data_IF_043288837903
#
_entry.id   IF_043288837903
#
_cell.length_a   1.000
_cell.length_b   1.000
_cell.length_c   1.000
_cell.angle_alpha   90.00
_cell.angle_beta   90.00
_cell.angle_gamma   90.00
#
_symmetry.space_group_name_H-M   'P 1'
#
loop_
_entity.id
_entity.type
_entity.pdbx_description
1 polymer ?
#
# COMPACT_ATOMS: atom_id res chain seq x y z
N UNK A 1 28.29 -14.17 19.24
CA UNK A 1 28.11 -14.37 20.95
C UNK A 1 29.61 -14.08 21.30
N UNK A 2 28.85 -13.27 22.52
CA UNK A 2 30.24 -12.85 23.15
C UNK A 2 30.26 -14.15 24.70
N UNK A 3 31.12 -14.64 25.74
CA UNK A 3 31.59 -15.08 26.96
C UNK A 3 31.42 -16.41 26.66
N UNK A 4 31.46 -17.33 27.50
CA UNK A 4 31.70 -18.76 27.35
C UNK A 4 30.43 -19.82 26.93
N UNK A 5 29.95 -20.20 25.40
CA UNK A 5 29.17 -20.71 25.01
C UNK A 5 28.62 -22.43 25.38
N UNK A 6 30.09 -22.66 26.03
CA UNK A 6 29.37 -23.91 26.59
C UNK A 6 30.60 -24.25 28.01
N UNK A 7 29.61 -24.68 29.00
CA UNK A 7 29.38 -24.46 30.34
C UNK A 7 29.18 -25.49 31.28
N UNK A 8 29.95 -25.66 32.32
CA UNK A 8 29.46 -26.76 33.43
C UNK A 8 29.51 -26.27 35.13
N UNK A 9 28.33 -26.71 35.15
CA UNK A 9 28.33 -25.67 36.54
C UNK A 9 27.84 -26.92 37.50
N UNK A 10 27.71 -27.02 38.52
CA UNK A 10 27.05 -27.62 39.94
C UNK A 10 25.38 -27.83 39.91
N UNK A 11 25.03 -28.92 40.28
CA UNK A 11 23.41 -29.29 40.35
C UNK A 11 23.30 -27.60 40.99
N UNK A 12 22.35 -26.85 40.86
CA UNK A 12 21.48 -26.34 41.47
C UNK A 12 22.34 -24.47 41.25
N UNK A 13 23.58 -24.48 40.73
CA UNK A 13 24.15 -23.25 40.69
C UNK A 13 24.13 -21.78 39.29
N UNK A 14 24.78 -21.42 39.19
CA UNK A 14 24.18 -20.45 38.09
C UNK A 14 25.37 -20.26 37.09
N UNK A 15 25.18 -20.57 36.12
CA UNK A 15 26.32 -20.30 34.46
C UNK A 15 26.65 -18.57 35.02
N UNK A 16 27.76 -18.55 34.08
CA UNK A 16 28.73 -17.12 33.34
C UNK A 16 27.44 -16.32 32.20
N UNK A 17 27.55 -15.00 32.66
CA UNK A 17 26.83 -14.59 31.68
C UNK A 17 27.01 -14.28 30.26
N UNK A 18 26.31 -15.06 29.31
CA UNK A 18 26.40 -14.64 27.85
C UNK A 18 25.80 -13.77 27.30
N UNK A 19 26.11 -13.37 25.79
CA UNK A 19 25.82 -12.29 25.50
C UNK A 19 25.85 -12.44 24.18
N UNK A 20 24.19 -12.35 23.20
CA UNK A 20 24.18 -12.87 21.50
C UNK A 20 24.81 -10.99 20.82
N UNK A 21 25.27 -11.42 20.32
CA UNK A 21 25.87 -10.25 19.93
C UNK A 21 25.40 -10.59 18.09
N UNK A 22 24.71 -9.19 17.39
CA UNK A 22 24.72 -9.75 16.09
C UNK A 22 25.59 -8.89 15.50
N UNK A 23 25.50 -9.97 14.13
CA UNK A 23 26.68 -9.04 12.96
C UNK A 23 26.16 -7.72 12.47
N UNK A 24 26.95 -6.89 11.66
CA UNK A 24 26.92 -6.05 11.40
C UNK A 24 25.12 -6.14 10.19
N UNK A 25 24.55 -5.17 10.66
CA UNK A 25 23.13 -4.80 10.10
C UNK A 25 22.15 -5.82 10.20
N UNK A 26 21.89 -6.66 11.33
CA UNK A 26 21.37 -7.62 12.41
C UNK A 26 21.15 -7.02 13.22
N UNK A 27 19.85 -7.68 14.00
CA UNK A 27 19.47 -7.52 15.76
C UNK A 27 19.02 -8.54 16.01
N UNK A 28 19.22 -8.64 17.25
CA UNK A 28 18.89 -9.74 18.19
C UNK A 28 17.35 -9.94 18.24
N UNK A 29 17.13 -10.81 18.03
CA UNK A 29 15.55 -11.63 17.88
C UNK A 29 14.78 -12.34 19.24
N UNK A 30 15.35 -12.88 19.64
CA UNK A 30 15.59 -13.78 20.99
C UNK A 30 16.33 -15.20 20.88
N UNK A 31 16.37 -15.73 22.03
CA UNK A 31 16.44 -17.14 22.43
C UNK A 31 15.80 -17.54 21.74
N UNK A 32 15.97 -19.36 21.71
CA UNK A 32 15.45 -20.60 21.14
C UNK A 32 14.29 -20.89 22.58
N UNK A 33 14.38 -20.25 23.65
CA UNK A 33 13.44 -20.68 24.79
C UNK A 33 12.79 -19.00 25.33
N UNK A 34 12.22 -18.58 23.96
CA UNK A 34 11.91 -17.30 24.34
C UNK A 34 12.38 -16.24 25.04
N UNK A 35 13.27 -16.14 25.41
CA UNK A 35 13.98 -15.21 26.51
C UNK A 35 14.32 -13.71 25.33
N UNK A 36 13.99 -12.45 25.87
CA UNK A 36 14.17 -11.58 24.40
C UNK A 36 15.43 -10.26 24.97
N UNK A 37 16.09 -11.04 26.32
CA UNK A 37 17.18 -10.27 26.53
C UNK A 37 18.22 -11.07 26.04
N UNK A 38 19.69 -10.07 25.31
CA UNK A 38 20.19 -10.58 24.44
C UNK A 38 21.49 -10.77 25.45
N UNK A 39 21.29 -10.25 26.66
CA UNK A 39 22.46 -10.69 27.81
C UNK A 39 21.30 -11.50 28.03
N UNK A 40 22.64 -12.53 28.46
CA UNK A 40 21.01 -13.91 29.81
C UNK A 40 22.45 -14.59 30.57
N UNK A 41 21.82 -14.75 31.93
CA UNK A 41 22.72 -15.77 32.89
C UNK A 41 22.08 -17.02 33.24
N UNK A 42 21.88 -18.00 32.79
CA UNK A 42 21.24 -19.22 33.68
C UNK A 42 21.71 -19.67 34.43
N UNK A 43 20.51 -19.44 35.72
CA UNK A 43 20.68 -19.26 37.18
C UNK A 43 19.76 -20.84 37.55
N UNK A 44 20.31 -21.34 38.82
CA UNK A 44 19.76 -22.28 39.09
C UNK A 44 19.42 -23.67 38.38
N UNK A 45 20.18 -24.30 37.76
CA UNK A 45 20.71 -25.00 36.35
C UNK A 45 20.59 -26.43 37.28
N UNK A 46 19.49 -27.14 36.75
CA UNK A 46 19.17 -28.68 37.48
C UNK A 46 19.71 -29.55 36.25
N UNK A 47 19.48 -29.56 35.34
CA UNK A 47 19.78 -30.09 34.27
C UNK A 47 20.55 -29.69 32.73
N UNK A 48 20.96 -30.37 32.00
CA UNK A 48 21.19 -29.44 30.43
C UNK A 48 20.43 -28.75 30.21
N UNK A 49 20.84 -27.43 29.39
CA UNK A 49 20.32 -26.12 28.60
C UNK A 49 21.02 -26.45 27.58
N UNK A 50 19.79 -26.70 26.43
CA UNK A 50 20.68 -26.40 25.17
C UNK A 50 20.04 -25.04 24.52
N UNK A 51 20.32 -24.18 24.21
CA UNK A 51 19.64 -22.59 23.76
C UNK A 51 19.85 -21.90 22.62
N UNK A 52 19.73 -21.03 21.55
CA UNK A 52 20.41 -20.99 20.25
C UNK A 52 20.09 -19.31 19.96
N UNK A 53 20.82 -18.27 20.28
CA UNK A 53 20.26 -17.09 19.48
C UNK A 53 20.06 -17.47 18.24
N UNK A 54 18.93 -16.22 18.13
CA UNK A 54 17.82 -15.53 16.71
C UNK A 54 18.52 -14.47 16.61
N UNK A 55 18.23 -14.13 15.06
CA UNK A 55 18.94 -12.83 14.60
C UNK A 55 17.63 -12.64 13.33
N UNK A 56 17.58 -11.51 12.91
CA UNK A 56 16.78 -10.75 11.64
C UNK A 56 17.65 -9.54 11.27
N UNK A 57 17.67 -9.81 9.55
CA UNK A 57 18.05 -8.63 9.30
C UNK A 57 17.36 -7.65 9.21
N UNK A 58 18.45 -6.37 9.50
CA UNK A 58 17.38 -4.61 9.38
C UNK A 58 16.48 -4.70 8.73
N UNK A 59 15.21 -3.80 8.40
CA UNK A 59 14.44 -3.86 7.59
C UNK A 59 13.85 -2.21 7.89
N UNK A 60 13.48 -1.92 6.40
CA UNK A 60 13.55 -0.39 6.39
C UNK A 60 12.09 -0.17 5.56
N UNK A 61 11.23 1.10 6.32
CA UNK A 61 10.37 1.53 5.66
C UNK A 61 10.60 2.48 4.10
N UNK A 62 10.14 1.88 3.27
CA UNK A 62 10.49 2.67 1.76
C UNK A 62 8.89 3.22 1.84
N UNK A 63 8.85 4.64 1.90
CA UNK A 63 7.19 5.62 1.36
C UNK A 63 7.86 6.18 0.25
N UNK A 64 6.67 5.97 -0.31
CA UNK A 64 6.29 6.81 -1.39
C UNK A 64 5.21 7.81 -1.33
N UNK A 65 5.95 8.88 -2.43
CA UNK A 65 5.08 10.66 -2.35
C UNK A 65 4.22 9.94 -3.56
N UNK A 66 2.81 10.49 -3.88
CA UNK A 66 2.14 10.61 -5.05
C UNK A 66 2.07 11.63 -5.29
N UNK A 67 2.42 13.13 -4.55
CA UNK A 67 2.37 14.07 -5.22
C UNK A 67 0.72 14.77 -5.82
N UNK A 68 -0.31 14.40 -4.93
CA UNK A 68 -1.72 14.42 -5.14
C UNK A 68 -2.22 13.22 -5.70
N UNK A 69 -1.45 12.21 -6.32
CA UNK A 69 -2.00 11.32 -6.98
C UNK A 69 -2.51 10.19 -5.84
N UNK A 70 -3.03 8.81 -6.91
CA UNK A 70 -3.29 7.44 -5.85
C UNK A 70 -2.11 6.75 -5.16
N UNK A 71 -2.58 6.96 -3.16
CA UNK A 71 -1.95 6.54 -2.65
C UNK A 71 -1.33 5.41 -2.97
N UNK A 72 0.36 4.94 -2.46
CA UNK A 72 0.68 3.60 -2.97
C UNK A 72 1.23 3.29 -1.71
N UNK A 73 0.99 1.97 -1.02
CA UNK A 73 1.87 1.47 0.22
C UNK A 73 3.24 0.93 0.48
N UNK A 74 3.46 1.49 1.51
CA UNK A 74 4.85 1.19 1.77
C UNK A 74 5.39 -0.16 2.01
N UNK A 75 6.64 0.31 1.77
CA UNK A 75 7.40 -1.23 1.18
C UNK A 75 8.56 -1.63 2.26
N UNK A 76 8.41 -3.06 3.17
CA UNK A 76 9.44 -3.11 3.63
C UNK A 76 10.52 -3.73 2.78
N UNK A 77 11.99 -3.28 3.15
CA UNK A 77 12.81 -3.95 2.46
C UNK A 77 14.34 -4.12 3.41
N UNK A 78 15.05 -4.97 3.45
CA UNK A 78 15.90 -5.37 3.86
C UNK A 78 17.23 -5.02 3.48
N UNK A 79 17.99 -4.54 4.58
CA UNK A 79 19.15 -3.67 4.50
C UNK A 79 19.79 -3.87 3.45
N UNK A 80 20.14 -3.41 2.39
CA UNK A 80 21.06 -3.42 0.89
C UNK A 80 20.18 -4.38 -0.24
N UNK A 81 18.78 -4.45 0.17
CA UNK A 81 17.48 -5.25 -0.35
C UNK A 81 16.94 -4.02 -1.38
N UNK A 82 16.32 -4.61 -2.61
CA UNK A 82 15.72 -3.76 -3.51
C UNK A 82 14.17 -3.30 -3.18
N UNK A 83 13.53 -2.72 -2.56
CA UNK A 83 12.77 -2.03 -3.13
C UNK A 83 11.58 -2.21 -4.41
N UNK A 84 10.48 -2.86 -4.46
CA UNK A 84 10.16 -2.99 -5.86
C UNK A 84 8.84 -1.77 -6.22
N UNK A 85 9.46 -1.32 -7.64
CA UNK A 85 8.75 -0.39 -8.40
C UNK A 85 7.66 -0.37 -7.89
N UNK A 86 6.37 0.46 -7.54
CA UNK A 86 5.17 0.21 -7.18
C UNK A 86 4.78 0.56 -8.90
N UNK A 87 3.52 -0.53 -8.89
CA UNK A 87 2.30 -0.22 -9.97
C UNK A 87 1.68 0.89 -10.22
N UNK A 88 1.89 1.87 -10.58
CA UNK A 88 0.58 2.92 -11.15
C UNK A 88 -0.48 1.89 -10.88
N UNK A 89 -1.46 1.71 -9.76
CA UNK A 89 -2.66 1.22 -9.81
C UNK A 89 -3.42 2.49 -10.45
N UNK A 90 -3.77 2.27 -11.39
CA UNK A 90 -5.40 2.70 -12.12
C UNK A 90 -7.02 2.10 -11.21
N UNK A 91 -6.75 2.16 -10.33
CA UNK A 91 -8.57 1.70 -9.73
C UNK A 91 -9.43 2.44 -10.59
N UNK A 92 -9.89 1.64 -11.67
CA UNK A 92 -11.22 2.06 -12.34
C UNK A 92 -12.00 1.15 -11.90
N UNK A 93 -12.45 1.69 -10.48
CA UNK A 93 -13.74 1.33 -9.85
C UNK A 93 -14.74 1.96 -10.21
N UNK A 94 -15.94 1.59 -10.50
CA UNK A 94 -16.95 2.66 -10.80
C UNK A 94 -17.32 3.67 -9.71
N UNK A 95 -17.15 5.16 -10.06
CA UNK A 95 -17.11 6.23 -8.79
C UNK A 95 -18.84 5.93 -8.54
N UNK A 96 -18.18 5.23 -7.18
CA UNK A 96 -19.44 5.42 -6.26
C UNK A 96 -20.56 6.69 -6.21
N UNK A 97 -21.14 7.62 -6.86
CA UNK A 97 -21.51 8.60 -6.95
C UNK A 97 -21.85 9.01 -5.44
N UNK A 98 -21.22 9.23 -4.58
CA UNK A 98 -21.95 9.47 -3.21
C UNK A 98 -22.62 11.36 -3.62
N UNK A 99 -23.70 11.54 -3.04
CA UNK A 99 -24.13 13.16 -3.41
C UNK A 99 -24.83 13.02 -4.56
N UNK A 100 -26.16 13.47 -4.45
CA UNK A 100 -26.80 13.53 -5.45
C UNK A 100 -26.65 13.79 -6.97
N UNK A 101 -27.25 13.08 -7.28
CA UNK A 101 -27.36 12.27 -8.78
C UNK A 101 -27.49 14.06 -10.01
N UNK A 102 -26.50 13.99 -10.82
CA UNK A 102 -26.30 15.24 -11.75
C UNK A 102 -27.98 15.17 -12.69
N UNK A 103 -28.57 15.85 -12.45
CA UNK A 103 -29.92 16.34 -13.27
C UNK A 103 -29.46 16.40 -15.04
N UNK A 104 -30.27 15.61 -15.57
CA UNK A 104 -29.80 15.49 -17.04
C UNK A 104 -31.05 15.77 -18.08
N UNK A 105 -32.56 16.41 -17.07
CA UNK A 105 -33.60 16.74 -17.69
C UNK A 105 -33.30 18.68 -19.03
N UNK A 106 -32.22 18.89 -18.39
CA UNK A 106 -31.52 20.42 -19.21
C UNK A 106 -31.52 19.60 -21.10
N UNK A 107 -31.21 17.80 -21.46
CA UNK A 107 -30.88 17.46 -22.68
C UNK A 107 -31.91 17.30 -23.11
N UNK A 108 -32.28 17.49 -24.31
CA UNK A 108 -33.60 17.19 -25.06
C UNK A 108 -33.83 15.54 -25.67
N UNK A 109 -32.13 15.25 -25.76
CA UNK A 109 -31.73 14.18 -26.96
C UNK A 109 -31.28 12.94 -26.18
N UNK A 110 -31.82 12.75 -25.19
CA UNK A 110 -31.20 11.18 -24.31
C UNK A 110 -32.65 10.92 -23.61
N UNK A 111 -34.06 11.45 -24.10
CA UNK A 111 -35.08 10.77 -23.31
C UNK A 111 -35.29 9.55 -23.22
N UNK A 112 -34.97 9.14 -24.32
CA UNK A 112 -35.71 8.00 -25.25
C UNK A 112 -34.31 6.76 -24.88
N UNK A 113 -33.41 7.06 -24.04
CA UNK A 113 -32.49 6.22 -23.84
C UNK A 113 -32.57 4.78 -23.07
N UNK A 114 -31.79 3.74 -22.70
CA UNK A 114 -32.29 2.74 -21.71
C UNK A 114 -31.60 3.29 -20.35
N UNK A 115 -32.16 2.99 -19.39
CA UNK A 115 -31.63 3.54 -17.82
C UNK A 115 -30.31 2.98 -17.55
N UNK A 116 -30.00 1.93 -18.12
CA UNK A 116 -28.29 2.03 -17.96
C UNK A 116 -27.45 3.16 -18.78
N UNK A 117 -28.33 3.33 -20.06
CA UNK A 117 -27.35 4.24 -20.48
C UNK A 117 -27.41 5.77 -19.92
N UNK A 118 -28.66 5.92 -19.38
CA UNK A 118 -28.53 7.26 -18.63
C UNK A 118 -27.79 7.00 -17.63
N UNK A 119 -27.52 6.33 -16.46
CA UNK A 119 -26.45 6.08 -15.68
C UNK A 119 -25.25 6.57 -16.42
N UNK A 120 -24.73 5.84 -17.17
CA UNK A 120 -23.74 6.03 -17.97
C UNK A 120 -23.01 7.97 -18.06
N UNK A 121 -24.48 8.44 -18.89
CA UNK A 121 -24.43 9.90 -18.92
C UNK A 121 -24.36 10.42 -18.13
N UNK A 122 -25.42 10.18 -16.94
CA UNK A 122 -25.62 10.89 -15.64
C UNK A 122 -23.89 10.88 -14.73
N UNK A 123 -22.96 9.81 -14.61
CA UNK A 123 -21.66 9.46 -14.16
C UNK A 123 -20.55 10.57 -15.20
N UNK A 124 -20.95 10.58 -16.23
CA UNK A 124 -19.97 11.22 -17.33
C UNK A 124 -20.33 13.00 -16.90
N UNK A 125 -21.62 13.32 -17.01
CA UNK A 125 -21.78 14.81 -16.54
C UNK A 125 -22.00 14.85 -15.14
N UNK A 126 -21.69 14.48 -14.15
CA UNK A 126 -21.63 14.67 -12.96
C UNK A 126 -19.84 14.60 -13.00
N UNK A 127 -19.07 13.93 -13.06
CA UNK A 127 -18.38 14.34 -12.99
C UNK A 127 -17.43 15.13 -14.21
N UNK A 128 -18.01 15.59 -15.04
CA UNK A 128 -17.47 16.53 -15.81
C UNK A 128 -17.09 16.38 -17.06
N UNK A 129 -16.83 15.31 -17.30
CA UNK A 129 -16.12 14.36 -17.90
C UNK A 129 -16.60 14.77 -19.48
N UNK A 130 -17.66 14.68 -19.44
CA UNK A 130 -18.81 15.33 -20.73
C UNK A 130 -19.45 16.28 -20.62
N UNK A 131 -20.39 17.19 -21.30
CA UNK A 131 -21.12 18.64 -20.99
C UNK A 131 -22.21 18.41 -22.10
N UNK A 132 -22.35 17.60 -22.93
CA UNK A 132 -22.84 17.60 -24.13
C UNK A 132 -22.15 18.69 -25.27
N UNK A 133 -22.90 18.67 -26.05
CA UNK A 133 -22.80 19.36 -27.50
C UNK A 133 -22.85 21.03 -27.55
N UNK A 134 -24.15 21.29 -27.16
CA UNK A 134 -24.58 22.38 -26.30
C UNK A 134 -25.66 22.35 -24.66
N UNK A 135 -26.06 23.38 -24.25
CA UNK A 135 -26.84 23.63 -22.98
C UNK A 135 -28.00 22.70 -23.20
N UNK A 136 -28.37 21.96 -24.41
CA UNK A 136 -29.89 21.43 -24.31
C UNK A 136 -29.30 20.39 -25.24
N UNK A 137 -28.06 20.05 -26.03
CA UNK A 137 -28.10 18.46 -26.63
C UNK A 137 -26.76 17.52 -25.87
N UNK A 138 -26.95 16.77 -25.37
CA UNK A 138 -25.65 15.72 -25.56
C UNK A 138 -24.86 15.32 -26.90
N UNK A 139 -26.14 14.64 -27.67
CA UNK A 139 -25.79 13.71 -28.95
C UNK A 139 -24.92 12.50 -28.52
N UNK A 140 -25.42 11.85 -27.82
CA UNK A 140 -24.96 10.62 -27.35
C UNK A 140 -24.81 9.47 -28.79
N UNK A 141 -24.93 9.56 -30.07
CA UNK A 141 -24.76 9.14 -30.53
C UNK A 141 -24.19 9.88 -32.01
N UNK A 142 -23.49 11.41 -31.52
CA UNK A 142 -22.83 12.21 -32.50
C UNK A 142 -21.75 11.59 -32.64
N UNK A 143 -21.01 12.00 -33.95
CA UNK A 143 -19.53 11.83 -34.43
C UNK A 143 -18.69 12.52 -33.79
N UNK A 144 -17.76 12.04 -32.78
CA UNK A 144 -16.90 12.58 -31.60
C UNK A 144 -15.74 13.21 -32.74
N UNK A 145 -14.98 14.85 -32.44
CA UNK A 145 -13.76 15.27 -33.12
C UNK A 145 -12.75 14.99 -32.30
N UNK A 146 -11.33 15.18 -32.82
CA UNK A 146 -10.28 14.55 -32.33
C UNK A 146 -10.18 15.86 -31.21
N UNK A 147 -10.44 16.79 -31.17
CA UNK A 147 -10.48 18.44 -30.06
C UNK A 147 -11.34 17.82 -28.50
N UNK A 148 -12.58 17.21 -29.46
CA UNK A 148 -13.53 16.86 -28.61
C UNK A 148 -12.76 15.98 -27.49
N UNK A 149 -12.66 14.46 -28.37
CA UNK A 149 -11.99 13.69 -27.88
C UNK A 149 -10.58 13.98 -26.77
N UNK A 150 -10.18 14.78 -27.91
CA UNK A 150 -8.70 15.43 -26.38
C UNK A 150 -9.05 16.15 -25.36
N UNK A 151 -10.46 16.94 -24.85
CA UNK A 151 -10.54 17.19 -24.15
C UNK A 151 -11.54 16.58 -22.99
N UNK A 152 -12.70 15.32 -23.82
CA UNK A 152 -13.03 14.18 -22.98
C UNK A 152 -11.72 13.58 -21.92
N UNK A 153 -10.64 13.56 -22.74
CA UNK A 153 -9.55 12.85 -22.66
C UNK A 153 -8.46 13.41 -21.23
N UNK A 154 -7.98 14.24 -21.20
CA UNK A 154 -8.14 15.44 -20.12
C UNK A 154 -8.57 15.97 -19.16
N UNK A 155 -9.76 15.52 -19.16
CA UNK A 155 -10.72 15.96 -18.14
C UNK A 155 -10.61 14.52 -17.29
N UNK A 156 -10.58 13.44 -17.82
CA UNK A 156 -10.46 11.95 -17.47
C UNK A 156 -8.89 11.83 -16.81
N UNK A 157 -7.89 12.18 -17.17
CA UNK A 157 -6.97 12.09 -16.57
C UNK A 157 -6.57 13.31 -15.47
N UNK A 158 -7.64 14.13 -15.11
CA UNK A 158 -7.76 14.87 -14.45
C UNK A 158 -8.49 14.82 -12.97
N UNK A 159 -9.80 13.87 -13.65
CA UNK A 159 -10.64 12.96 -12.26
C UNK A 159 -9.62 12.25 -11.79
N UNK A 160 -8.61 11.50 -12.73
CA UNK A 160 -7.72 10.50 -12.30
C UNK A 160 -6.02 11.36 -10.90
N UNK A 161 -6.54 12.40 -10.89
CA UNK A 161 -5.42 12.86 -10.56
C UNK A 161 -4.15 12.23 -11.18
N UNK A 162 -4.17 12.06 -12.65
CA UNK A 162 -2.33 12.04 -13.30
C UNK A 162 -1.99 13.01 -14.16
N UNK A 163 -2.66 14.09 -14.28
CA UNK A 163 -2.43 15.99 -14.65
C UNK A 163 -2.70 16.44 -13.33
N UNK A 164 -2.77 18.02 -13.95
CA UNK A 164 -3.11 19.35 -13.65
C UNK A 164 -3.77 19.32 -14.14
#
# INVERSE_FOLDING_TARGET
MSGNTSQTVNQGTSGTTVTAVPNANYHFTGWSDGVTTASRTDTNVTADLNVTENFAINSYTVSFDSDGGSAVSDQLANYNGTAVKPAAAVRLEQPTAAGAAASLDGYQDIGNMSASDLENIRLLVKLRIMTGTSDHVFSPDGVTTRAQAATVFVRMLRQLELID
#
